data_IF_893326354910
#
_entry.id   IF_893326354910
#
_cell.length_a   1.000
_cell.length_b   1.000
_cell.length_c   1.000
_cell.angle_alpha   90.00
_cell.angle_beta   90.00
_cell.angle_gamma   90.00
#
_symmetry.space_group_name_H-M   'P 1'
#
loop_
_entity.id
_entity.type
_entity.pdbx_description
1 polymer ?
#
# COMPACT_ATOMS: atom_id res chain seq x y z
N UNK A 1 -40.43 38.44 14.70
CA UNK A 1 -39.04 38.33 13.81
C UNK A 1 -38.43 37.50 15.00
N UNK A 2 -37.92 37.40 16.12
CA UNK A 2 -36.49 37.07 16.71
C UNK A 2 -36.76 35.45 16.43
N UNK A 3 -37.76 34.87 16.81
CA UNK A 3 -38.00 33.58 16.69
C UNK A 3 -37.44 32.75 14.79
N UNK A 4 -38.03 33.53 14.04
CA UNK A 4 -37.32 33.44 12.60
C UNK A 4 -35.86 33.08 12.33
N UNK A 5 -35.24 34.13 13.06
CA UNK A 5 -34.25 34.10 13.14
C UNK A 5 -33.08 33.47 13.55
N UNK A 6 -33.90 32.21 14.82
CA UNK A 6 -33.28 31.35 15.38
C UNK A 6 -33.19 30.11 14.47
N UNK A 7 -34.10 29.75 13.52
CA UNK A 7 -34.29 28.62 13.35
C UNK A 7 -33.19 28.48 11.79
N UNK A 8 -32.75 29.98 11.08
CA UNK A 8 -31.95 30.36 10.24
C UNK A 8 -30.52 29.67 10.58
N UNK A 9 -29.97 29.94 11.88
CA UNK A 9 -28.94 29.67 12.45
C UNK A 9 -28.43 28.35 12.65
N UNK A 10 -29.53 27.83 13.04
CA UNK A 10 -29.22 25.98 13.50
C UNK A 10 -29.36 25.31 11.93
N UNK A 11 -29.72 26.15 10.65
CA UNK A 11 -29.53 25.61 9.59
C UNK A 11 -28.01 25.75 8.43
N UNK A 12 -27.82 26.92 9.30
CA UNK A 12 -26.41 27.38 9.10
C UNK A 12 -25.08 26.86 9.49
N UNK A 13 -25.52 26.29 11.07
CA UNK A 13 -24.65 25.76 11.43
C UNK A 13 -24.58 23.91 10.74
N UNK A 14 -25.87 23.81 10.61
CA UNK A 14 -26.18 21.97 10.09
C UNK A 14 -25.22 22.03 8.02
N UNK A 15 -25.48 22.98 7.52
CA UNK A 15 -24.85 23.30 6.42
C UNK A 15 -22.85 23.35 6.47
N UNK A 16 -22.71 24.11 7.33
CA UNK A 16 -20.94 24.35 7.39
C UNK A 16 -20.60 23.29 7.84
N UNK A 17 -21.36 21.99 8.40
CA UNK A 17 -21.14 20.80 9.12
C UNK A 17 -20.35 19.64 8.02
N UNK A 18 -21.11 20.19 6.73
CA UNK A 18 -21.50 19.16 6.13
C UNK A 18 -20.09 19.21 5.03
N UNK A 19 -19.40 20.57 4.82
CA UNK A 19 -18.44 20.29 3.14
C UNK A 19 -17.14 20.69 4.10
N UNK A 20 -16.54 19.89 5.45
CA UNK A 20 -15.71 19.99 6.22
C UNK A 20 -15.19 18.43 5.73
N UNK A 21 -15.84 17.65 5.21
CA UNK A 21 -15.48 15.45 5.37
C UNK A 21 -15.94 15.33 3.92
N UNK A 22 -15.65 15.91 3.34
CA UNK A 22 -15.63 15.28 1.67
C UNK A 22 -14.44 15.85 0.87
N UNK A 23 -13.21 15.42 1.36
CA UNK A 23 -11.79 15.33 0.56
C UNK A 23 -12.28 14.41 -0.63
N UNK A 24 -12.61 14.49 -1.91
CA UNK A 24 -12.55 13.18 -2.55
C UNK A 24 -11.49 12.62 -3.13
N UNK A 25 -10.80 11.18 -2.64
CA UNK A 25 -10.06 10.52 -2.36
C UNK A 25 -9.41 10.74 -3.83
N UNK A 26 -8.39 10.58 -4.85
CA UNK A 26 -7.81 10.79 -6.06
C UNK A 26 -6.92 8.93 -6.23
N UNK A 27 -7.46 8.55 -7.09
CA UNK A 27 -6.72 7.14 -7.51
C UNK A 27 -5.42 7.85 -8.43
N UNK A 28 -4.07 6.96 -7.55
CA UNK A 28 -2.79 6.69 -8.59
C UNK A 28 -3.71 5.96 -9.97
N UNK A 29 -3.50 6.04 -11.22
CA UNK A 29 -3.06 5.22 -12.39
C UNK A 29 -3.13 4.13 -12.71
N UNK A 30 -1.64 4.30 -12.58
CA UNK A 30 -0.82 2.48 -12.68
C UNK A 30 0.95 3.34 -12.00
N UNK A 31 1.11 2.10 -11.88
CA UNK A 31 2.77 2.04 -11.43
C UNK A 31 3.95 2.91 -12.59
N UNK A 32 3.08 2.48 -14.23
CA UNK A 32 4.20 3.08 -15.09
C UNK A 32 3.98 4.54 -15.44
N UNK A 33 3.04 4.99 -14.97
CA UNK A 33 2.43 6.55 -15.11
C UNK A 33 2.67 7.06 -13.86
N UNK A 34 3.05 7.18 -12.24
CA UNK A 34 3.57 7.35 -11.15
C UNK A 34 5.39 7.51 -11.61
N UNK A 35 6.06 6.13 -11.92
CA UNK A 35 7.14 6.28 -12.39
C UNK A 35 7.40 7.27 -13.21
N UNK A 36 6.68 7.77 -14.45
CA UNK A 36 7.01 8.50 -16.08
C UNK A 36 6.75 10.12 -15.25
N UNK A 37 6.45 10.08 -14.39
CA UNK A 37 6.53 11.54 -13.54
C UNK A 37 7.25 11.86 -13.40
N UNK A 38 8.23 10.85 -12.83
CA UNK A 38 9.51 11.40 -11.86
C UNK A 38 10.27 12.85 -12.07
N UNK A 39 10.79 13.29 -11.20
CA UNK A 39 11.67 14.47 -11.65
C UNK A 39 12.99 14.06 -10.83
N UNK A 40 13.78 13.98 -11.87
CA UNK A 40 15.07 13.14 -11.36
C UNK A 40 16.23 14.72 -10.25
N UNK A 41 16.10 14.13 -9.01
CA UNK A 41 17.27 15.09 -8.47
C UNK A 41 18.71 14.97 -8.78
N UNK A 42 19.08 14.17 -8.92
CA UNK A 42 20.31 13.94 -10.14
C UNK A 42 20.57 15.21 -10.87
N UNK A 43 21.24 15.51 -11.22
CA UNK A 43 22.37 16.14 -12.41
C UNK A 43 22.21 15.09 -13.73
N UNK A 44 21.13 14.84 -14.43
CA UNK A 44 21.66 14.10 -15.36
C UNK A 44 21.19 14.79 -16.59
N UNK A 45 21.81 14.87 -17.76
CA UNK A 45 21.73 15.16 -18.97
C UNK A 45 20.93 14.70 -19.60
N UNK A 46 20.84 13.03 -19.75
CA UNK A 46 19.75 12.18 -20.32
C UNK A 46 19.34 11.71 -19.37
N UNK A 47 17.87 10.88 -19.33
CA UNK A 47 17.66 9.44 -18.66
C UNK A 47 16.26 8.73 -19.59
N UNK A 48 16.44 7.63 -19.41
CA UNK A 48 15.46 6.49 -19.73
C UNK A 48 14.91 5.64 -18.31
N UNK A 49 13.25 5.89 -18.78
CA UNK A 49 12.60 4.93 -17.96
C UNK A 49 12.04 3.88 -18.58
N UNK A 50 12.76 2.37 -18.24
CA UNK A 50 12.24 1.19 -18.88
C UNK A 50 11.74 0.11 -17.96
N UNK A 51 10.80 -0.13 -18.81
CA UNK A 51 10.00 -1.35 -18.09
C UNK A 51 10.81 -2.55 -18.86
N UNK A 52 10.74 -3.80 -18.15
CA UNK A 52 11.13 -5.09 -18.69
C UNK A 52 10.24 -5.85 -17.94
N UNK A 53 9.93 -6.72 -19.60
CA UNK A 53 8.66 -7.46 -19.04
C UNK A 53 9.08 -8.97 -20.15
N UNK A 54 9.15 -9.86 -19.93
CA UNK A 54 9.33 -11.67 -20.28
C UNK A 54 11.04 -11.19 -21.36
N UNK A 55 11.87 -10.77 -20.52
CA UNK A 55 13.02 -10.19 -21.45
C UNK A 55 12.99 -9.24 -22.38
N UNK A 56 12.09 -8.28 -22.49
CA UNK A 56 11.95 -7.12 -23.47
C UNK A 56 11.91 -5.68 -22.73
N UNK A 57 12.60 -5.30 -23.06
CA UNK A 57 12.43 -3.36 -22.37
C UNK A 57 11.82 -2.85 -23.26
N UNK A 58 10.94 -2.44 -22.87
CA UNK A 58 9.67 -1.16 -23.33
C UNK A 58 10.25 0.25 -22.71
N UNK A 59 10.90 0.91 -23.24
CA UNK A 59 11.15 2.88 -22.79
C UNK A 59 9.51 3.10 -22.73
N UNK A 60 9.63 3.59 -21.62
CA UNK A 60 8.21 4.52 -21.48
C UNK A 60 8.44 5.73 -21.10
N UNK A 61 9.59 6.10 -20.81
CA UNK A 61 10.10 7.65 -20.85
C UNK A 61 11.22 7.73 -21.13
N UNK A 62 11.72 8.94 -22.21
CA UNK A 62 13.15 9.47 -22.38
C UNK A 62 13.07 11.03 -22.34
N UNK A 63 13.73 11.54 -21.42
CA UNK A 63 14.62 12.54 -21.15
C UNK A 63 15.93 13.11 -22.07
N UNK A 64 15.78 13.66 -22.72
CA UNK A 64 17.46 14.45 -23.25
C UNK A 64 18.06 13.34 -24.24
N UNK A 65 19.29 13.40 -24.65
CA UNK A 65 19.55 12.57 -25.97
C UNK A 65 19.04 11.29 -25.52
N UNK A 66 19.06 10.69 -26.81
CA UNK A 66 19.51 8.79 -26.23
C UNK A 66 20.64 8.32 -25.95
N UNK A 67 20.32 7.43 -25.16
CA UNK A 67 21.44 6.89 -24.46
C UNK A 67 21.31 5.10 -24.94
N UNK A 68 22.64 4.76 -25.31
CA UNK A 68 23.42 3.45 -25.51
C UNK A 68 23.31 2.78 -24.30
N UNK A 69 22.80 1.74 -23.98
CA UNK A 69 22.67 1.07 -22.83
C UNK A 69 22.47 -0.60 -22.77
N UNK A 70 22.92 -1.26 -21.95
CA UNK A 70 22.99 -2.23 -21.52
C UNK A 70 21.77 -2.97 -20.56
N UNK A 71 20.97 -4.41 -21.10
CA UNK A 71 19.72 -4.45 -19.97
C UNK A 71 20.19 -5.17 -18.93
N UNK A 72 19.54 -4.34 -17.51
CA UNK A 72 20.42 -5.14 -16.86
C UNK A 72 19.08 -6.58 -16.36
N UNK A 73 20.39 -7.80 -15.54
CA UNK A 73 19.36 -8.58 -15.20
C UNK A 73 18.08 -8.51 -13.86
N UNK A 74 18.03 -7.15 -13.30
CA UNK A 74 17.09 -7.07 -12.48
C UNK A 74 16.69 -5.24 -12.40
N UNK A 75 15.90 -5.65 -11.67
CA UNK A 75 15.37 -3.71 -11.53
C UNK A 75 14.61 -3.74 -10.08
N UNK A 76 14.05 -2.77 -10.29
CA UNK A 76 12.98 -2.49 -9.01
C UNK A 76 11.63 -2.82 -9.35
N UNK A 77 10.39 -2.76 -8.32
CA UNK A 77 9.15 -2.85 -8.40
C UNK A 77 8.93 -1.27 -6.97
N UNK A 78 7.45 -0.72 -7.63
CA UNK A 78 6.90 -0.25 -6.52
C UNK A 78 5.04 -0.38 -6.47
N UNK A 79 4.67 -1.03 -7.11
CA UNK A 79 3.82 -2.09 -6.81
C UNK A 79 3.93 -3.53 -6.58
N UNK A 80 2.57 -4.22 -6.73
CA UNK A 80 3.21 -5.66 -7.01
C UNK A 80 4.34 -6.27 -7.59
N UNK A 81 5.21 -6.78 -7.11
CA UNK A 81 6.71 -7.85 -8.02
C UNK A 81 5.93 -8.87 -8.47
N UNK A 82 5.91 -8.31 -10.19
CA UNK A 82 5.43 -10.21 -10.78
C UNK A 82 6.83 -10.54 -11.59
N UNK A 83 7.03 -12.06 -11.71
CA UNK A 83 8.21 -12.41 -11.96
C UNK A 83 8.40 -12.40 -13.49
N UNK A 84 9.74 -11.90 -13.36
CA UNK A 84 10.32 -11.80 -14.47
C UNK A 84 9.52 -9.77 -14.96
N UNK A 85 9.45 -9.52 -14.42
CA UNK A 85 8.70 -7.96 -14.81
C UNK A 85 9.56 -7.23 -13.45
N UNK A 86 10.23 -5.95 -14.04
CA UNK A 86 10.69 -4.57 -13.23
C UNK A 86 11.03 -3.88 -14.06
N UNK A 87 10.82 -2.71 -13.19
CA UNK A 87 11.27 -1.47 -13.83
C UNK A 87 13.10 -0.94 -13.65
N UNK A 88 13.93 -0.14 -14.32
CA UNK A 88 15.14 0.21 -14.14
C UNK A 88 15.21 1.56 -15.21
N UNK A 89 16.20 2.21 -14.70
CA UNK A 89 16.40 3.59 -15.24
C UNK A 89 17.57 3.78 -15.89
N UNK A 90 18.35 4.02 -16.87
CA UNK A 90 19.43 4.48 -17.15
C UNK A 90 19.68 5.73 -17.36
N UNK A 91 20.76 6.73 -16.79
CA UNK A 91 21.00 8.34 -16.79
C UNK A 91 22.48 8.35 -17.30
N UNK A 92 22.79 9.70 -18.05
CA UNK A 92 23.87 10.00 -18.08
C UNK A 92 24.41 11.54 -17.33
N UNK A 93 25.16 11.20 -16.19
CA UNK A 93 25.90 12.00 -15.83
C UNK A 93 27.50 12.43 -15.64
N UNK A 94 27.52 13.32 -15.62
CA UNK A 94 29.29 13.34 -15.84
C UNK A 94 29.99 12.91 -16.81
N UNK A 95 28.75 12.19 -17.94
CA UNK A 95 29.41 11.95 -18.95
C UNK A 95 29.36 10.08 -19.11
N UNK A 96 28.84 9.61 -17.91
CA UNK A 96 28.84 8.37 -17.30
C UNK A 96 27.52 7.52 -17.49
N UNK A 97 27.29 6.89 -18.05
CA UNK A 97 26.08 5.88 -18.03
C UNK A 97 25.82 5.57 -16.86
N UNK A 98 25.20 5.55 -16.31
CA UNK A 98 24.72 4.89 -14.45
C UNK A 98 22.93 4.22 -14.26
N UNK A 99 23.05 3.44 -13.36
CA UNK A 99 21.90 2.84 -13.79
C UNK A 99 21.17 2.91 -12.01
N UNK A 100 19.78 2.66 -12.03
CA UNK A 100 19.00 2.32 -11.21
C UNK A 100 18.42 1.39 -11.25
N UNK A 101 18.62 -0.38 -10.12
CA UNK A 101 18.40 -0.87 -10.45
C UNK A 101 17.93 -1.62 -9.33
N UNK A 102 17.53 -0.58 -8.21
CA UNK A 102 17.20 -0.94 -6.66
C UNK A 102 15.96 0.19 -6.49
N UNK A 103 15.21 -0.26 -5.32
CA UNK A 103 14.83 0.60 -3.93
C UNK A 103 15.34 1.65 -3.70
N UNK A 104 16.83 1.60 -3.20
CA UNK A 104 17.41 2.89 -2.74
C UNK A 104 18.38 3.93 -3.83
N UNK A 105 18.67 3.16 -4.84
CA UNK A 105 18.97 3.51 -6.18
C UNK A 105 18.02 4.66 -6.34
N UNK A 106 16.34 4.42 -6.58
CA UNK A 106 15.59 4.97 -6.93
C UNK A 106 15.11 6.11 -5.91
N UNK A 107 15.27 5.82 -4.88
CA UNK A 107 15.43 7.12 -3.34
C UNK A 107 16.44 8.06 -3.46
N UNK A 108 17.77 7.91 -3.96
CA UNK A 108 18.42 8.81 -4.23
C UNK A 108 18.22 9.48 -5.76
N UNK A 109 17.86 8.79 -6.66
CA UNK A 109 17.11 9.50 -8.06
C UNK A 109 16.24 10.24 -8.25
N UNK A 110 15.80 10.29 -7.48
CA UNK A 110 14.18 10.88 -7.29
C UNK A 110 14.43 12.11 -6.03
N UNK A 111 14.94 11.69 -5.14
CA UNK A 111 15.40 12.55 -4.26
C UNK A 111 14.53 13.10 -2.89
N UNK A 112 14.19 13.92 -2.78
CA UNK A 112 13.20 14.78 -2.11
C UNK A 112 11.85 14.40 -2.74
N UNK A 113 10.58 14.40 -2.55
CA UNK A 113 9.64 14.27 -2.73
C UNK A 113 8.85 15.62 -3.05
N UNK A 114 8.83 16.44 -4.44
CA UNK A 114 8.17 17.34 -4.57
C UNK A 114 7.06 17.21 -5.52
N UNK A 115 6.44 16.39 -5.50
CA UNK A 115 4.18 16.01 -5.80
C UNK A 115 4.56 15.09 -5.10
N UNK A 116 3.19 14.83 -5.58
CA UNK A 116 2.34 12.89 -5.68
C UNK A 116 3.17 11.99 -5.53
N UNK A 117 3.36 11.79 -6.88
CA UNK A 117 3.95 10.56 -7.53
C UNK A 117 5.41 10.53 -6.96
N UNK A 118 6.51 11.68 -6.69
CA UNK A 118 7.23 11.22 -6.12
C UNK A 118 7.01 10.81 -4.13
N UNK A 119 6.07 11.40 -3.89
CA UNK A 119 5.89 10.44 -2.01
C UNK A 119 5.61 9.66 -2.37
N UNK A 120 4.84 9.22 -3.82
CA UNK A 120 4.47 7.48 -3.53
C UNK A 120 5.16 6.64 -3.47
N UNK A 121 6.69 7.40 -4.67
CA UNK A 121 7.80 6.40 -4.42
C UNK A 121 8.75 6.56 -3.34
N UNK A 122 9.10 7.68 -2.51
CA UNK A 122 9.21 7.85 -1.41
C UNK A 122 8.65 6.53 -0.42
N UNK A 123 7.50 6.70 -0.82
CA UNK A 123 6.89 5.66 0.27
C UNK A 123 7.11 4.11 -0.01
N UNK A 124 6.99 4.16 -1.59
CA UNK A 124 7.38 2.42 -1.86
C UNK A 124 8.95 2.13 -1.70
N UNK A 125 9.67 3.00 -1.52
CA UNK A 125 10.92 2.89 -1.33
C UNK A 125 11.63 2.28 0.21
N UNK A 126 10.31 2.97 1.53
CA UNK A 126 10.29 2.37 2.87
C UNK A 126 9.54 1.03 2.64
N UNK A 127 9.11 0.19 1.87
CA UNK A 127 8.46 -0.90 1.83
C UNK A 127 6.97 -1.02 1.79
N UNK A 128 6.35 0.54 1.61
CA UNK A 128 5.11 0.33 1.16
C UNK A 128 4.56 -0.11 -0.37
N UNK A 129 3.78 0.02 -1.03
CA UNK A 129 3.16 -0.54 -2.26
C UNK A 129 2.20 0.08 -2.59
N UNK A 130 2.14 0.36 -3.69
CA UNK A 130 0.91 0.95 -4.76
C UNK A 130 0.38 -0.05 -5.46
N UNK A 131 -0.62 -0.85 -4.97
CA UNK A 131 -1.12 -2.48 -4.95
C UNK A 131 -2.54 -1.92 -6.07
N UNK A 132 -2.30 -1.66 -7.09
CA UNK A 132 -2.96 -1.07 -8.60
C UNK A 132 -4.48 -1.96 -8.45
N UNK A 133 -4.92 -3.47 -7.68
CA UNK A 133 -5.91 -4.90 -7.81
C UNK A 133 -6.55 -3.79 -6.29
N UNK A 134 -6.39 -2.86 -5.60
CA UNK A 134 -6.55 -2.22 -4.43
C UNK A 134 -7.29 -1.07 -4.05
N UNK A 135 -7.34 -0.14 -5.69
CA UNK A 135 -7.65 1.35 -5.76
C UNK A 135 -8.02 2.13 -5.01
N UNK A 136 -9.05 1.58 -3.86
CA UNK A 136 -10.05 2.40 -2.99
C UNK A 136 -9.46 2.16 -1.58
N UNK A 137 -8.30 1.28 -1.26
CA UNK A 137 -7.56 1.02 -0.14
C UNK A 137 -6.39 1.01 -0.51
N UNK A 138 -5.69 1.01 -1.14
CA UNK A 138 -4.06 0.67 -1.20
C UNK A 138 -3.35 1.16 -2.47
N UNK A 139 -4.09 1.89 -3.04
CA UNK A 139 -3.63 2.71 -4.32
C UNK A 139 -4.36 4.10 -4.63
N UNK A 140 -4.55 4.88 -3.49
CA UNK A 140 -5.12 6.24 -3.70
C UNK A 140 -4.79 7.43 -2.75
N UNK A 141 -4.72 8.42 -2.93
CA UNK A 141 -4.09 9.75 -1.82
C UNK A 141 -5.41 10.71 -1.91
N UNK A 142 -4.69 11.81 -1.36
CA UNK A 142 -5.37 13.17 -0.81
C UNK A 142 -4.34 14.11 -0.58
N UNK A 143 -4.63 15.29 -0.34
CA UNK A 143 -3.28 16.66 0.22
C UNK A 143 -4.21 17.72 0.19
N UNK A 144 -3.41 18.09 1.02
CA UNK A 144 -3.66 19.89 1.78
C UNK A 144 -2.76 20.59 1.21
N UNK A 145 -2.65 22.04 2.08
CA UNK A 145 -1.27 22.53 2.07
C UNK A 145 0.10 22.08 2.32
N UNK A 146 -0.20 21.02 3.61
CA UNK A 146 1.18 20.85 3.95
C UNK A 146 1.71 19.32 3.61
N UNK A 147 0.86 18.48 3.52
CA UNK A 147 1.23 17.14 3.43
C UNK A 147 0.56 16.42 2.50
N UNK A 148 0.90 15.18 1.65
CA UNK A 148 0.21 14.63 1.35
C UNK A 148 -0.22 13.23 1.81
N UNK A 149 -1.29 12.46 1.68
CA UNK A 149 -2.29 11.36 2.49
C UNK A 149 -2.00 10.33 1.41
N UNK A 150 -1.24 9.12 1.37
CA UNK A 150 -1.06 7.78 1.24
C UNK A 150 -1.71 7.14 1.48
N UNK A 151 -2.86 6.37 1.28
CA UNK A 151 -3.56 5.26 1.20
C UNK A 151 -2.73 3.77 0.15
N UNK A 152 -1.90 3.14 0.94
CA UNK A 152 -0.81 2.47 0.46
C UNK A 152 -1.11 0.61 1.39
N UNK A 153 -0.57 -0.30 0.16
CA UNK A 153 -0.48 -1.24 0.86
C UNK A 153 0.92 -1.61 1.58
N UNK A 154 1.21 -2.76 2.50
CA UNK A 154 2.23 -3.22 3.09
C UNK A 154 2.54 -4.53 3.23
N UNK A 155 3.19 -5.16 2.60
CA UNK A 155 3.08 -6.92 2.96
C UNK A 155 3.89 -6.98 4.06
N UNK A 156 3.20 -7.36 5.59
CA UNK A 156 3.30 -7.31 7.03
C UNK A 156 4.03 -8.74 7.34
N UNK A 157 3.30 -9.66 6.34
CA UNK A 157 3.29 -11.34 6.53
C UNK A 157 3.82 -12.12 5.29
N UNK A 158 4.79 -13.31 4.86
CA UNK A 158 5.20 -13.94 4.21
C UNK A 158 4.48 -15.00 4.47
N UNK A 159 4.52 -15.32 5.61
CA UNK A 159 4.00 -16.74 6.32
C UNK A 159 3.05 -16.71 6.28
N UNK A 160 2.32 -17.69 7.77
CA UNK A 160 0.73 -18.27 7.74
C UNK A 160 0.19 -17.37 9.10
N UNK A 161 -0.65 -16.38 8.31
CA UNK A 161 -1.00 -15.81 7.44
C UNK A 161 -0.26 -15.35 6.19
N UNK A 162 -0.34 -15.02 4.91
CA UNK A 162 0.03 -14.49 4.20
C UNK A 162 -0.83 -13.07 4.37
N UNK A 163 0.23 -11.80 4.69
CA UNK A 163 -0.74 -11.04 5.07
C UNK A 163 -0.19 -9.52 4.24
N UNK A 164 -1.17 -8.73 3.76
CA UNK A 164 -1.27 -7.54 3.30
C UNK A 164 -2.11 -6.45 4.32
N UNK A 165 -1.39 -5.41 4.56
CA UNK A 165 -1.84 -4.54 5.76
C UNK A 165 -1.73 -3.21 5.05
N UNK A 166 -3.24 -2.84 4.67
CA UNK A 166 -3.12 -0.65 4.30
C UNK A 166 -2.93 -0.07 5.51
N UNK A 167 -2.30 0.89 4.99
CA UNK A 167 -1.77 2.18 5.81
C UNK A 167 -2.01 3.57 5.40
N UNK A 168 -2.51 4.36 6.50
CA UNK A 168 -2.41 5.76 5.70
C UNK A 168 -1.19 6.56 6.08
N UNK A 169 -0.29 7.05 5.12
CA UNK A 169 0.58 7.53 5.31
C UNK A 169 0.67 9.34 4.80
N UNK A 170 1.07 9.75 6.62
CA UNK A 170 1.24 11.62 6.20
C UNK A 170 2.86 11.67 5.91
N UNK A 171 3.03 12.18 4.83
CA UNK A 171 4.17 12.80 4.64
C UNK A 171 4.32 14.71 4.25
N UNK A 172 5.13 15.23 5.00
CA UNK A 172 5.32 16.40 5.04
C UNK A 172 5.87 16.88 3.56
N UNK A 173 4.92 18.22 2.94
CA UNK A 173 5.58 18.59 1.64
C UNK A 173 7.22 19.38 1.80
N UNK A 174 7.36 19.78 3.33
CA UNK A 174 8.33 20.70 3.74
C UNK A 174 9.58 19.45 3.90
N UNK A 175 9.21 18.48 4.23
CA UNK A 175 10.67 18.00 4.85
C UNK A 175 10.91 16.34 3.74
N UNK A 176 9.61 16.53 3.25
CA UNK A 176 9.49 14.76 2.56
C UNK A 176 9.05 13.25 3.05
N UNK A 177 9.56 13.73 4.22
CA UNK A 177 9.34 12.43 5.68
C UNK A 177 7.99 11.92 5.51
N UNK A 178 7.73 11.14 5.73
CA UNK A 178 6.65 10.18 6.92
C UNK A 178 7.06 10.52 8.37
N UNK A 179 6.05 11.58 8.57
CA UNK A 179 5.97 12.32 9.98
C UNK A 179 4.68 10.99 10.61
N UNK A 180 3.81 10.06 10.02
CA UNK A 180 3.03 9.49 10.77
C UNK A 180 2.71 8.00 9.73
N UNK A 181 2.45 6.88 10.20
CA UNK A 181 1.65 5.43 9.53
C UNK A 181 1.00 4.86 9.86
N UNK A 182 -0.32 5.34 10.13
CA UNK A 182 -1.21 4.42 10.41
C UNK A 182 -1.67 3.24 9.77
N UNK A 183 -1.44 2.12 10.65
CA UNK A 183 -2.47 1.00 10.25
C UNK A 183 -4.39 0.86 10.46
N UNK A 184 -4.20 0.48 9.15
CA UNK A 184 -6.03 0.80 9.49
C UNK A 184 -6.29 -1.24 9.15
N UNK A 185 -5.39 -1.96 8.86
CA UNK A 185 -5.94 -3.26 8.83
C UNK A 185 -5.06 -4.29 7.80
N UNK A 186 -5.87 -5.44 7.30
CA UNK A 186 -5.44 -6.35 6.93
C UNK A 186 -6.48 -6.13 5.32
N UNK A 187 -6.23 -5.83 4.21
CA UNK A 187 -7.06 -6.10 3.33
C UNK A 187 -6.78 -7.90 2.25
N UNK A 188 -5.14 -8.16 2.71
CA UNK A 188 -5.58 -9.70 2.22
C UNK A 188 -4.72 -10.24 3.71
N UNK A 189 -5.94 -11.46 3.91
CA UNK A 189 -4.84 -12.48 4.93
C UNK A 189 -5.56 -13.79 4.68
N UNK A 190 -4.41 -14.66 3.96
CA UNK A 190 -4.65 -15.73 3.69
C UNK A 190 -3.75 -16.86 4.74
N UNK A 191 -4.73 -17.92 5.14
CA UNK A 191 -4.26 -18.53 5.47
C UNK A 191 -4.06 -20.26 4.74
N UNK A 192 -3.24 -20.59 4.80
CA UNK A 192 -3.25 -22.18 4.17
C UNK A 192 -3.62 -23.13 5.09
N UNK A 193 -3.55 -24.50 4.84
CA UNK A 193 -3.64 -25.90 5.29
C UNK A 193 -2.64 -26.06 6.54
N UNK A 194 -1.61 -25.68 6.75
CA UNK A 194 -0.68 -26.34 7.31
C UNK A 194 -0.95 -24.93 8.45
N UNK A 195 -1.38 -23.68 8.44
CA UNK A 195 -1.08 -22.56 9.34
C UNK A 195 -1.67 -22.63 10.92
N UNK A 196 -0.57 -23.18 11.96
CA UNK A 196 -1.27 -23.64 13.20
C UNK A 196 -2.28 -23.03 13.51
N UNK A 197 -2.02 -21.61 13.50
CA UNK A 197 -3.26 -20.38 13.95
C UNK A 197 -4.46 -19.95 12.78
N UNK A 198 -4.58 -21.27 11.84
CA UNK A 198 -5.89 -20.67 11.26
C UNK A 198 -7.14 -21.40 11.61
N UNK A 199 -7.90 -19.89 11.86
CA UNK A 199 -9.42 -19.95 12.57
C UNK A 199 -9.84 -21.05 12.13
N UNK A 200 -9.70 -21.70 10.79
CA UNK A 200 -10.73 -22.73 10.78
C UNK A 200 -10.31 -24.21 11.52
N UNK A 201 -8.87 -24.63 11.87
CA UNK A 201 -8.39 -25.34 12.91
C UNK A 201 -8.96 -24.94 14.17
N UNK A 202 -8.99 -24.19 14.60
CA UNK A 202 -9.48 -23.96 16.07
C UNK A 202 -10.65 -23.89 15.86
N UNK A 203 -11.20 -23.97 15.28
CA UNK A 203 -13.18 -24.68 15.44
C UNK A 203 -13.24 -25.35 15.67
N UNK A 204 -12.74 -26.32 14.71
CA UNK A 204 -12.59 -27.83 15.25
C UNK A 204 -12.35 -28.57 16.43
N UNK A 205 -11.20 -28.02 17.48
CA UNK A 205 -10.95 -28.60 18.68
C UNK A 205 -12.01 -28.05 19.40
N UNK A 206 -12.55 -27.12 19.18
CA UNK A 206 -13.62 -26.33 20.38
C UNK A 206 -15.13 -27.41 20.00
N UNK A 207 -15.02 -28.64 19.58
CA UNK A 207 -16.49 -29.32 19.35
C UNK A 207 -15.96 -31.17 20.21
N UNK A 208 -15.83 -30.95 21.05
CA UNK A 208 -16.00 -32.33 22.21
C UNK A 208 -17.05 -32.29 22.56
N UNK A 209 -18.03 -33.44 22.18
CA UNK A 209 -19.09 -33.62 22.53
C UNK A 209 -19.29 -33.87 23.76
N UNK A 210 -20.18 -33.48 24.76
CA UNK A 210 -20.62 -33.99 26.19
C UNK A 210 -21.02 -35.64 25.71
N UNK A 211 -19.61 -35.94 26.96
CA UNK A 211 -20.13 -37.37 27.11
C UNK A 211 -21.16 -37.66 28.04
N UNK A 212 -22.09 -38.31 27.43
CA UNK A 212 -23.03 -38.69 28.44
C UNK A 212 -22.63 -40.02 29.66
N UNK A 213 -22.66 -39.19 30.14
CA UNK A 213 -22.90 -40.69 31.44
C UNK A 213 -23.93 -41.08 32.19
N UNK A 214 -23.48 -42.76 31.73
CA UNK A 214 -24.64 -43.78 32.01
C UNK A 214 -25.37 -43.18 33.40
N UNK A 215 -26.59 -42.98 33.80
CA UNK A 215 -27.31 -43.29 34.98
C UNK A 215 -27.03 -44.25 35.55
N UNK A 216 -26.29 -44.31 36.79
CA UNK A 216 -26.35 -45.31 37.60
C UNK A 216 -27.94 -45.71 38.31
N UNK A 217 -28.38 -46.95 37.92
CA UNK A 217 -29.48 -47.62 38.18
C UNK A 217 -29.92 -47.85 39.61
N UNK A 218 -31.29 -47.71 40.37
CA UNK A 218 -31.07 -47.66 41.28
C UNK A 218 -31.54 -48.97 42.13
N UNK A 219 -31.06 -49.07 43.48
CA UNK A 219 -30.95 -51.04 44.00
C UNK A 219 -31.95 -50.45 44.26
N UNK A 220 -33.33 -51.69 44.33
CA UNK A 220 -34.14 -51.71 44.67
C UNK A 220 -34.00 -52.83 46.23
N UNK A 221 -34.49 -51.82 47.36
CA UNK A 221 -34.33 -52.72 48.84
C UNK A 221 -35.72 -53.69 49.01
N UNK A 222 -35.93 -54.51 49.09
CA UNK A 222 -36.42 -55.63 49.61
C UNK A 222 -36.73 -55.89 50.90
N UNK A 223 -37.39 -55.44 51.93
CA UNK A 223 -37.83 -55.93 53.23
C UNK A 223 -38.68 -56.48 53.19
N UNK A 224 -38.64 -57.46 54.21
CA UNK A 224 -39.06 -58.61 54.87
C UNK A 224 -40.46 -58.28 55.73
N UNK A 225 -41.68 -59.10 55.10
CA UNK A 225 -42.73 -59.31 56.11
C UNK A 225 -43.31 -60.61 56.20
#
# INVERSE_FOLDING_TARGET
MIKLIRKFWVFGFLFLGTFSYAQEKKHFSNVSNILQNIIPNVKATSWLLIHRSYGKDQILKQSGEPIDYVSPASGFNIGIAEEDEFYYIVYVSGGKTEYVTTLEGLKNFVGKPDDIQDAAISAATDGYIIDEEFRDIAANYYEDKSNYYLNLGKLTSTECPYQKKHFTLTISKSTGAITEAKDNGSYIELYNKKCTNNPRLLKIEKKEEPKDEPKKKPTRSTKRK
#
